data_IF_638323665398
#
_entry.id   IF_638323665398
#
_cell.length_a   1.000
_cell.length_b   1.000
_cell.length_c   1.000
_cell.angle_alpha   90.00
_cell.angle_beta   90.00
_cell.angle_gamma   90.00
#
_symmetry.space_group_name_H-M   'P 1'
#
loop_
_entity.id
_entity.type
_entity.pdbx_description
1 polymer ?
#
# COMPACT_ATOMS: atom_id res chain seq x y z
N UNK A 1 -19.05 -0.79 -8.44
CA UNK A 1 -20.29 -0.01 -8.93
C UNK A 1 -19.70 1.50 -9.69
N UNK A 2 -19.98 1.46 -11.00
CA UNK A 2 -19.40 2.59 -12.05
C UNK A 2 -20.05 3.01 -11.33
N UNK A 3 -19.51 4.81 -11.91
CA UNK A 3 -20.12 5.89 -11.63
C UNK A 3 -21.58 5.95 -12.79
N UNK A 4 -21.45 5.34 -13.70
CA UNK A 4 -22.49 5.42 -14.28
C UNK A 4 -23.84 4.96 -13.82
N UNK A 5 -23.40 3.56 -13.09
CA UNK A 5 -24.46 2.88 -12.26
C UNK A 5 -25.58 4.24 -11.11
N UNK A 6 -24.93 5.32 -11.26
CA UNK A 6 -25.38 6.30 -9.53
C UNK A 6 -26.79 6.76 -10.20
N UNK A 7 -27.92 6.88 -9.86
CA UNK A 7 -28.87 7.89 -9.87
C UNK A 7 -28.70 9.17 -9.37
N UNK A 8 -27.57 9.98 -11.12
CA UNK A 8 -27.17 10.98 -10.95
C UNK A 8 -27.54 11.54 -12.56
N UNK A 9 -28.18 13.41 -12.28
CA UNK A 9 -27.78 13.98 -13.71
C UNK A 9 -26.74 13.78 -14.49
N UNK A 10 -26.90 13.54 -15.77
CA UNK A 10 -25.65 13.00 -16.94
C UNK A 10 -25.14 14.40 -16.66
N UNK A 11 -24.97 15.42 -16.21
CA UNK A 11 -24.13 16.50 -16.17
C UNK A 11 -23.06 16.61 -15.32
N UNK A 12 -23.60 15.84 -14.28
CA UNK A 12 -23.29 15.66 -12.95
C UNK A 12 -22.03 14.17 -13.17
N UNK A 13 -23.03 13.40 -13.83
CA UNK A 13 -21.47 12.42 -14.06
C UNK A 13 -20.48 12.25 -14.78
N UNK A 14 -21.16 13.23 -16.14
CA UNK A 14 -20.12 13.69 -16.93
C UNK A 14 -18.82 14.68 -16.17
N UNK A 15 -19.56 15.39 -15.23
CA UNK A 15 -17.84 16.01 -14.61
C UNK A 15 -17.20 15.33 -13.36
N UNK A 16 -17.78 14.38 -13.22
CA UNK A 16 -17.02 13.44 -12.06
C UNK A 16 -16.15 12.46 -12.93
N UNK A 17 -16.48 12.30 -14.50
CA UNK A 17 -15.47 11.90 -15.35
C UNK A 17 -14.48 12.30 -15.85
N UNK A 18 -14.85 13.61 -16.13
CA UNK A 18 -13.53 14.37 -16.37
C UNK A 18 -13.21 14.23 -15.46
N UNK A 19 -13.42 14.29 -14.01
CA UNK A 19 -11.96 14.52 -13.07
C UNK A 19 -11.45 12.78 -12.80
N UNK A 20 -11.39 12.15 -14.09
CA UNK A 20 -11.09 11.02 -13.89
C UNK A 20 -11.78 10.06 -12.56
N UNK A 21 -12.96 10.35 -11.97
CA UNK A 21 -13.60 9.74 -11.13
C UNK A 21 -14.37 8.43 -11.78
N UNK A 22 -14.29 7.29 -11.66
CA UNK A 22 -14.88 6.18 -12.31
C UNK A 22 -15.68 4.66 -11.58
N UNK A 23 -15.17 5.29 -10.25
CA UNK A 23 -16.10 4.24 -9.39
C UNK A 23 -16.62 4.70 -8.49
N UNK A 24 -17.75 4.57 -7.55
CA UNK A 24 -18.25 5.23 -6.26
C UNK A 24 -17.38 5.25 -5.30
N UNK A 25 -16.43 4.28 -5.46
CA UNK A 25 -15.28 4.22 -4.20
C UNK A 25 -14.19 5.14 -4.41
N UNK A 26 -13.79 5.65 -5.40
CA UNK A 26 -13.10 6.75 -5.86
C UNK A 26 -13.47 7.83 -5.42
N UNK A 27 -15.24 8.43 -5.33
CA UNK A 27 -16.09 9.58 -5.16
C UNK A 27 -15.64 9.65 -3.74
N UNK A 28 -16.03 8.28 -3.00
CA UNK A 28 -16.02 8.29 -1.40
C UNK A 28 -14.61 8.59 -0.78
N UNK A 29 -13.47 8.34 -1.19
CA UNK A 29 -12.41 8.83 -1.15
C UNK A 29 -12.15 10.15 -0.85
N UNK A 30 -12.68 10.89 -1.41
CA UNK A 30 -12.93 12.77 -1.37
C UNK A 30 -13.90 13.29 -0.47
N UNK A 31 -13.44 14.34 0.23
CA UNK A 31 -14.46 15.25 1.28
C UNK A 31 -14.93 15.98 -0.05
N UNK A 32 -16.22 16.38 0.49
CA UNK A 32 -16.89 17.31 -0.27
C UNK A 32 -16.64 18.22 -0.60
N UNK A 33 -15.73 18.94 -0.11
CA UNK A 33 -15.03 19.94 -0.66
C UNK A 33 -14.06 19.67 -1.80
N UNK A 34 -13.10 18.75 -1.19
CA UNK A 34 -12.36 18.21 -2.59
C UNK A 34 -13.09 17.83 -4.17
N UNK A 35 -13.93 16.96 -3.57
CA UNK A 35 -15.11 16.84 -5.31
C UNK A 35 -15.53 18.12 -5.56
N UNK A 36 -15.79 19.08 -4.90
CA UNK A 36 -15.83 20.35 -5.59
C UNK A 36 -15.04 21.20 -6.36
N UNK A 37 -13.55 20.80 -5.78
CA UNK A 37 -12.47 21.64 -6.47
C UNK A 37 -12.40 20.68 -7.13
N UNK A 38 -12.26 19.45 -7.86
CA UNK A 38 -12.01 18.51 -8.66
C UNK A 38 -12.49 18.62 -9.38
N UNK A 39 -13.82 19.03 -9.59
CA UNK A 39 -14.84 18.26 -10.49
C UNK A 39 -15.95 20.08 -10.66
N UNK A 40 -15.54 20.73 -9.97
CA UNK A 40 -16.20 22.50 -10.22
C UNK A 40 -17.86 22.47 -10.18
N UNK A 41 -18.20 20.95 -9.08
CA UNK A 41 -19.49 21.14 -9.40
C UNK A 41 -19.71 21.96 -7.92
N UNK A 42 -21.31 21.99 -7.75
CA UNK A 42 -21.42 23.09 -6.83
C UNK A 42 -21.77 22.12 -5.43
N UNK A 43 -21.79 23.04 -4.32
CA UNK A 43 -21.65 21.97 -2.68
C UNK A 43 -22.95 21.13 -2.77
N UNK A 44 -23.91 21.51 -3.07
CA UNK A 44 -24.98 20.82 -3.10
C UNK A 44 -24.97 19.52 -4.06
N UNK A 45 -24.54 19.78 -5.18
CA UNK A 45 -24.41 18.52 -6.37
C UNK A 45 -23.30 17.37 -5.94
N UNK A 46 -21.72 18.33 -5.23
CA UNK A 46 -21.31 17.32 -4.53
C UNK A 46 -21.75 16.26 -3.45
N UNK A 47 -22.39 16.84 -2.55
CA UNK A 47 -23.41 16.18 -1.24
C UNK A 47 -24.10 14.87 -2.16
N UNK A 48 -24.67 15.46 -3.05
CA UNK A 48 -25.49 14.49 -3.82
C UNK A 48 -24.88 13.25 -4.79
N UNK A 49 -23.32 13.65 -5.04
CA UNK A 49 -22.45 12.51 -5.81
C UNK A 49 -22.35 11.69 -4.93
N UNK A 50 -22.04 12.08 -3.64
CA UNK A 50 -21.41 11.14 -2.25
C UNK A 50 -22.45 10.65 -1.40
N UNK A 51 -23.67 11.08 -1.95
CA UNK A 51 -24.68 10.35 -0.74
C UNK A 51 -25.10 9.49 -2.08
N UNK A 52 -25.21 9.27 -3.18
CA UNK A 52 -25.51 8.22 -4.10
C UNK A 52 -24.47 7.19 -4.18
N UNK A 53 -23.27 7.77 -4.18
CA UNK A 53 -21.85 6.80 -4.01
C UNK A 53 -22.23 5.77 -2.37
N UNK A 54 -22.80 6.30 -1.87
CA UNK A 54 -22.72 5.95 -0.30
C UNK A 54 -23.94 4.81 -0.63
N UNK A 55 -24.86 5.24 -1.09
CA UNK A 55 -26.51 4.55 -1.03
C UNK A 55 -26.15 3.15 -1.99
N UNK A 56 -25.63 3.18 -2.98
CA UNK A 56 -24.92 2.82 -3.92
C UNK A 56 -23.99 1.68 -3.50
N UNK A 57 -23.07 2.17 -2.80
CA UNK A 57 -21.68 0.95 -2.11
C UNK A 57 -22.27 0.54 -0.73
N UNK A 58 -23.56 1.08 -0.30
CA UNK A 58 -23.66 0.22 1.13
C UNK A 58 -24.07 -1.35 1.14
N UNK A 59 -23.61 -1.89 1.07
CA UNK A 59 -23.62 -3.65 1.41
C UNK A 59 -24.66 -3.73 2.31
N UNK A 60 -25.85 -4.65 2.24
CA UNK A 60 -27.09 -4.87 3.00
C UNK A 60 -26.76 -4.65 4.17
N UNK A 61 -26.98 -3.97 5.21
CA UNK A 61 -27.58 -3.56 6.83
C UNK A 61 -27.02 -3.07 7.46
N UNK A 62 -26.85 -2.50 8.80
CA UNK A 62 -26.09 -2.36 10.01
C UNK A 62 -25.83 -3.78 10.57
N UNK A 63 -24.59 -3.71 10.51
CA UNK A 63 -24.42 -5.22 11.35
C UNK A 63 -23.90 -5.23 12.85
N UNK A 64 -24.47 -6.04 13.53
CA UNK A 64 -23.75 -6.49 14.92
C UNK A 64 -22.77 -6.75 14.97
N UNK A 65 -21.99 -6.51 16.02
CA UNK A 65 -20.41 -6.73 16.43
C UNK A 65 -20.82 -8.62 16.35
N UNK A 66 -21.62 -9.25 17.19
CA UNK A 66 -21.59 -10.78 16.24
C UNK A 66 -21.50 -11.12 15.10
N UNK A 67 -22.50 -10.80 14.27
CA UNK A 67 -21.91 -10.57 13.22
C UNK A 67 -21.02 -10.33 12.32
N UNK A 68 -20.20 -9.16 12.32
CA UNK A 68 -19.05 -9.21 11.96
C UNK A 68 -18.21 -10.13 12.65
N UNK A 69 -18.15 -10.23 13.59
CA UNK A 69 -17.56 -11.52 14.56
C UNK A 69 -17.56 -12.89 13.15
N UNK A 70 -18.79 -13.44 13.24
CA UNK A 70 -18.61 -14.49 12.86
C UNK A 70 -18.88 -14.23 11.01
N UNK A 71 -18.28 -13.78 10.87
CA UNK A 71 -18.18 -13.37 9.10
C UNK A 71 -17.02 -13.19 8.86
N UNK A 72 -15.62 -13.94 9.17
CA UNK A 72 -14.09 -13.63 9.20
C UNK A 72 -14.13 -14.06 7.52
N UNK A 73 -14.92 -15.15 7.43
CA UNK A 73 -14.41 -15.53 6.07
C UNK A 73 -15.07 -14.84 4.84
N UNK A 74 -15.91 -13.51 5.26
CA UNK A 74 -16.39 -12.42 4.23
C UNK A 74 -14.90 -11.29 3.64
N UNK A 75 -14.44 -11.16 4.84
CA UNK A 75 -13.14 -9.92 4.44
C UNK A 75 -11.86 -11.36 4.80
N UNK A 76 -11.70 -12.11 4.18
CA UNK A 76 -10.25 -12.72 4.65
C UNK A 76 -9.08 -12.11 4.12
N UNK A 77 -8.89 -10.98 3.68
CA UNK A 77 -7.88 -10.29 3.49
C UNK A 77 -7.63 -9.23 4.63
N UNK A 78 -9.43 -8.77 5.65
CA UNK A 78 -8.66 -8.26 6.73
C UNK A 78 -8.15 -9.06 7.81
N UNK A 79 -8.27 -10.82 7.69
CA UNK A 79 -7.41 -11.49 8.47
C UNK A 79 -6.03 -11.80 8.35
N UNK A 80 -5.99 -11.50 6.77
CA UNK A 80 -4.22 -11.83 6.79
C UNK A 80 -2.98 -10.82 7.67
N UNK A 81 -2.10 -11.48 8.24
CA UNK A 81 -1.12 -11.12 8.57
C UNK A 81 0.14 -11.38 8.01
N UNK A 82 1.17 -10.17 8.30
CA UNK A 82 2.97 -10.20 7.80
C UNK A 82 3.56 -10.81 8.94
N UNK A 83 4.17 -11.80 8.72
CA UNK A 83 5.19 -12.54 9.32
C UNK A 83 6.10 -11.53 9.84
N UNK A 84 7.17 -11.23 11.06
CA UNK A 84 7.98 -10.55 11.44
C UNK A 84 9.21 -11.37 11.29
N UNK A 85 8.79 -13.02 10.75
CA UNK A 85 10.08 -13.81 11.32
C UNK A 85 10.98 -14.23 11.96
N UNK A 86 10.24 -13.63 13.65
CA UNK A 86 10.53 -14.02 14.57
C UNK A 86 9.41 -15.24 15.16
N UNK A 87 9.46 -16.21 15.70
CA UNK A 87 8.31 -17.06 16.05
C UNK A 87 7.60 -16.65 17.58
N UNK A 88 8.47 -15.93 17.95
CA UNK A 88 8.34 -15.09 19.73
C UNK A 88 7.26 -13.47 19.00
N UNK A 89 7.83 -13.06 17.97
CA UNK A 89 6.93 -11.78 17.57
C UNK A 89 5.40 -12.16 17.28
N UNK A 90 6.06 -12.91 16.22
CA UNK A 90 4.62 -13.77 15.69
C UNK A 90 3.61 -14.20 16.59
N UNK A 91 4.08 -14.85 17.57
CA UNK A 91 3.33 -15.29 18.80
C UNK A 91 2.79 -14.68 19.74
N UNK A 92 3.42 -13.40 19.48
CA UNK A 92 2.74 -12.16 20.59
C UNK A 92 1.76 -11.08 19.87
N UNK A 93 1.86 -11.43 18.52
CA UNK A 93 0.97 -11.11 17.70
C UNK A 93 -0.13 -11.40 17.07
N UNK A 94 -0.33 -12.96 17.32
CA UNK A 94 -1.19 -13.50 16.99
C UNK A 94 -1.09 -14.11 15.57
N UNK A 95 0.24 -14.50 15.29
CA UNK A 95 0.39 -14.37 13.58
C UNK A 95 1.50 -13.72 12.60
N UNK A 96 1.26 -12.49 13.43
CA UNK A 96 1.85 -11.31 12.67
C UNK A 96 1.53 -9.80 12.88
N UNK A 97 2.00 -9.13 12.18
CA UNK A 97 1.59 -7.67 12.01
C UNK A 97 -0.09 -7.75 11.19
N UNK A 98 -1.36 -6.90 11.50
CA UNK A 98 -2.38 -7.57 10.45
C UNK A 98 -2.37 -5.93 9.54
N UNK A 99 -2.90 -6.62 8.18
CA UNK A 99 -3.12 -5.96 7.19
C UNK A 99 -4.16 -5.18 7.46
N UNK A 100 -4.73 -5.10 8.08
CA UNK A 100 -6.10 -4.06 8.57
C UNK A 100 -5.77 -2.74 9.11
N UNK A 101 -5.01 -1.92 9.34
CA UNK A 101 -5.05 -0.51 10.01
C UNK A 101 -3.13 -0.19 9.87
N UNK A 102 -2.73 0.84 10.91
CA UNK A 102 -1.60 1.50 11.15
C UNK A 102 -0.68 0.75 12.23
N UNK A 103 0.27 -0.08 12.12
CA UNK A 103 0.85 -0.29 13.24
C UNK A 103 2.34 0.71 13.39
N UNK A 104 2.79 1.41 14.56
CA UNK A 104 3.18 2.17 15.18
C UNK A 104 4.34 1.35 15.63
N UNK A 105 5.83 1.67 15.57
CA UNK A 105 6.89 0.86 16.49
C UNK A 105 7.81 1.83 17.03
N UNK A 106 7.31 2.14 18.41
CA UNK A 106 8.31 2.97 18.72
C UNK A 106 9.04 2.46 19.86
N UNK A 107 10.10 3.42 19.90
CA UNK A 107 11.25 3.10 20.65
C UNK A 107 12.44 3.87 20.80
N UNK A 108 12.99 3.57 21.93
CA UNK A 108 14.33 4.46 21.62
C UNK A 108 15.35 4.15 20.60
N UNK A 109 16.71 5.35 20.56
CA UNK A 109 17.47 5.11 19.19
C UNK A 109 18.01 3.43 19.47
N UNK A 110 18.63 2.89 18.62
CA UNK A 110 18.98 1.80 18.51
C UNK A 110 18.29 0.68 19.44
N UNK A 111 17.19 0.84 19.41
CA UNK A 111 16.42 0.07 19.65
C UNK A 111 15.73 -1.68 18.68
N UNK A 112 16.67 -0.91 17.41
CA UNK A 112 16.60 -1.42 16.38
C UNK A 112 15.59 -1.84 15.84
N UNK A 113 14.60 -0.77 15.65
CA UNK A 113 13.67 -0.38 14.46
C UNK A 113 13.64 -0.40 13.37
N UNK A 114 14.64 0.16 12.61
CA UNK A 114 15.05 -0.13 11.50
C UNK A 114 15.47 -1.01 11.13
N UNK A 115 15.96 -2.21 11.76
CA UNK A 115 15.97 -3.31 11.66
C UNK A 115 14.82 -3.98 11.43
N UNK A 116 14.06 -3.76 11.93
CA UNK A 116 12.55 -4.65 12.09
C UNK A 116 11.91 -4.36 10.77
N UNK A 117 12.36 -2.93 10.23
CA UNK A 117 11.38 -2.13 8.86
C UNK A 117 12.00 -2.48 7.54
N UNK A 118 13.42 -3.12 8.31
CA UNK A 118 14.19 -3.65 6.30
C UNK A 118 13.50 -5.33 6.47
N UNK A 119 13.56 -5.68 7.46
CA UNK A 119 13.38 -7.35 7.42
C UNK A 119 11.97 -7.76 7.03
N UNK A 120 10.82 -5.99 7.53
CA UNK A 120 9.43 -6.56 7.18
C UNK A 120 9.54 -6.26 5.32
N UNK A 121 9.93 -5.09 5.15
CA UNK A 121 10.33 -5.08 3.23
C UNK A 121 10.99 -6.34 2.62
N UNK A 122 11.47 -7.42 3.07
CA UNK A 122 12.02 -9.06 2.51
C UNK A 122 10.81 -9.49 3.48
N UNK A 123 10.48 -9.80 4.10
CA UNK A 123 9.13 -10.77 4.67
C UNK A 123 8.19 -10.38 3.20
N UNK A 124 7.66 -9.65 3.36
CA UNK A 124 6.83 -9.44 2.44
C UNK A 124 6.74 -9.60 0.77
N UNK A 125 7.83 -9.84 0.53
CA UNK A 125 8.51 -10.64 -0.71
C UNK A 125 7.90 -12.36 -0.65
N UNK A 126 7.70 -12.66 0.81
CA UNK A 126 7.69 -14.12 0.59
C UNK A 126 6.32 -15.06 0.15
N UNK A 127 6.04 -15.99 0.20
CA UNK A 127 4.78 -16.53 0.09
C UNK A 127 4.32 -16.48 1.22
N UNK A 128 2.45 -16.45 1.04
CA UNK A 128 1.76 -16.63 2.41
C UNK A 128 1.93 -18.00 3.23
N UNK A 129 1.97 -19.16 3.00
CA UNK A 129 2.43 -20.31 3.14
C UNK A 129 3.73 -20.20 3.76
N UNK A 130 4.87 -19.01 3.57
CA UNK A 130 6.02 -18.91 4.44
C UNK A 130 5.93 -17.47 4.87
N UNK A 131 4.60 -16.98 5.81
CA UNK A 131 3.98 -15.60 6.06
C UNK A 131 4.64 -14.19 5.49
N UNK A 132 4.95 -14.47 4.24
CA UNK A 132 5.02 -13.21 3.06
C UNK A 132 3.29 -12.67 2.88
N UNK A 133 3.51 -12.08 1.87
CA UNK A 133 2.00 -11.75 0.81
C UNK A 133 2.03 -11.36 -0.22
N UNK A 134 3.13 -12.11 -0.83
CA UNK A 134 3.71 -12.18 -2.31
C UNK A 134 3.73 -10.51 -2.94
N UNK A 135 3.75 -10.00 -2.25
CA UNK A 135 4.12 -7.84 -2.29
C UNK A 135 4.97 -7.68 -2.33
N UNK A 136 5.23 -6.34 -3.24
CA UNK A 136 6.40 -4.83 -3.27
C UNK A 136 6.42 -4.38 -1.40
N UNK A 137 7.01 -3.62 -1.45
CA UNK A 137 7.29 -2.42 -0.06
C UNK A 137 7.55 -1.47 -0.77
N UNK A 138 7.36 -0.22 -0.24
CA UNK A 138 7.78 1.24 -0.51
C UNK A 138 8.12 1.62 1.07
N UNK A 139 9.31 1.90 1.08
CA UNK A 139 10.34 2.26 2.02
C UNK A 139 10.70 3.71 2.17
N UNK A 140 9.89 4.88 2.79
CA UNK A 140 9.65 6.37 2.99
C UNK A 140 10.85 6.81 4.08
N UNK A 141 12.07 7.56 3.75
CA UNK A 141 13.26 7.92 4.66
C UNK A 141 12.94 9.67 5.00
N UNK A 142 13.15 9.71 6.14
CA UNK A 142 12.36 10.78 6.69
C UNK A 142 13.85 11.95 7.58
N UNK A 143 14.94 11.10 7.77
CA UNK A 143 15.63 11.34 8.60
C UNK A 143 17.31 11.08 7.77
N UNK A 144 17.67 9.56 7.58
CA UNK A 144 18.80 9.13 6.76
C UNK A 144 18.35 8.67 5.78
N UNK A 145 19.97 8.61 4.84
CA UNK A 145 19.54 7.83 3.99
C UNK A 145 19.42 6.64 4.10
N UNK A 146 18.44 5.77 3.17
CA UNK A 146 18.11 4.09 3.14
C UNK A 146 19.48 3.35 3.12
N UNK A 147 19.18 2.50 4.56
CA UNK A 147 20.47 1.91 4.55
C UNK A 147 20.47 0.21 4.17
N UNK A 148 21.01 0.74 2.29
CA UNK A 148 21.32 -0.29 1.40
C UNK A 148 22.37 -1.12 1.71
N UNK A 149 23.29 -0.75 1.99
CA UNK A 149 24.48 -1.71 2.12
C UNK A 149 23.55 -3.02 3.43
N UNK A 150 22.75 -1.86 4.34
CA UNK A 150 22.45 -3.29 6.15
C UNK A 150 21.52 -3.85 4.71
N UNK A 151 20.98 -3.71 3.74
CA UNK A 151 19.63 -4.60 3.28
C UNK A 151 20.55 -5.57 2.93
N UNK A 152 21.78 -5.56 2.08
CA UNK A 152 22.12 -6.24 1.30
C UNK A 152 22.70 -7.26 2.18
N UNK A 153 22.86 -7.21 3.42
CA UNK A 153 23.70 -8.23 4.17
C UNK A 153 22.33 -8.93 4.70
N UNK A 154 21.47 -8.53 5.14
CA UNK A 154 20.01 -9.09 5.29
C UNK A 154 19.39 -9.94 4.26
N UNK A 155 19.49 -9.81 2.71
CA UNK A 155 19.46 -10.75 1.71
C UNK A 155 20.50 -11.92 1.92
N UNK A 156 21.87 -11.74 2.33
CA UNK A 156 22.62 -12.13 1.98
C UNK A 156 22.54 -13.33 2.95
N UNK A 157 21.98 -12.80 3.90
CA UNK A 157 21.52 -13.97 5.08
C UNK A 157 20.27 -14.67 5.38
N UNK A 158 19.82 -14.65 4.24
CA UNK A 158 18.11 -15.20 4.66
C UNK A 158 17.79 -16.03 4.24
N UNK A 159 18.83 -16.85 3.99
CA UNK A 159 18.97 -18.95 4.13
C UNK A 159 19.35 -18.86 5.53
N UNK A 160 19.68 -18.58 6.55
CA UNK A 160 19.95 -18.26 7.85
C UNK A 160 18.73 -17.96 8.58
N UNK A 161 18.09 -16.63 8.32
CA UNK A 161 17.21 -16.02 8.73
C UNK A 161 15.67 -17.01 8.56
N UNK A 162 15.15 -17.39 7.54
CA UNK A 162 14.55 -18.18 7.18
C UNK A 162 14.57 -19.62 7.12
N UNK A 163 15.03 -20.01 8.38
CA UNK A 163 15.04 -21.96 8.23
C UNK A 163 14.21 -22.84 7.79
N UNK A 164 12.71 -21.87 8.15
CA UNK A 164 11.46 -22.84 7.73
C UNK A 164 10.93 -22.67 6.13
N UNK A 165 12.12 -21.90 5.21
CA UNK A 165 11.46 -21.68 4.10
C UNK A 165 12.61 -22.70 3.13
N UNK A 166 11.78 -23.25 2.64
CA UNK A 166 12.92 -24.35 1.43
C UNK A 166 13.75 -23.06 0.22
N UNK A 167 15.03 -23.27 0.24
CA UNK A 167 15.98 -23.01 0.11
C UNK A 167 15.95 -22.11 -1.93
N UNK A 168 15.11 -23.68 -1.99
CA UNK A 168 14.99 -23.41 -3.80
C UNK A 168 13.82 -22.12 -3.93
N UNK A 169 12.71 -21.69 -2.93
CA UNK A 169 11.88 -20.84 -2.43
C UNK A 169 12.60 -19.22 -2.42
N UNK A 170 13.64 -19.53 -1.75
CA UNK A 170 14.98 -18.19 -1.20
C UNK A 170 15.52 -17.65 -2.44
N UNK A 171 15.85 -19.17 -3.20
CA UNK A 171 16.52 -18.77 -4.71
C UNK A 171 16.16 -17.75 -5.49
N UNK A 172 14.61 -18.95 -5.51
CA UNK A 172 13.47 -17.65 -6.75
C UNK A 172 13.06 -16.12 -6.42
N UNK A 173 13.28 -16.10 -4.94
CA UNK A 173 12.76 -15.02 -4.54
C UNK A 173 14.18 -13.47 -5.38
N UNK A 174 13.53 -12.89 -5.85
CA UNK A 174 14.70 -11.59 -5.98
C UNK A 174 14.23 -10.52 -5.04
N UNK A 175 14.73 -10.97 -3.88
CA UNK A 175 14.67 -9.77 -2.48
C UNK A 175 15.41 -8.24 -3.05
N UNK A 176 14.23 -7.53 -2.95
CA UNK A 176 15.40 -5.76 -2.84
C UNK A 176 14.32 -5.66 -4.62
N UNK A 177 14.25 -6.21 -5.09
CA UNK A 177 13.48 -5.56 -6.54
C UNK A 177 12.26 -5.30 -6.35
N UNK A 178 11.34 -5.78 -5.26
CA UNK A 178 10.42 -4.95 -4.92
C UNK A 178 10.11 -4.09 -3.93
N UNK A 179 11.44 -3.50 -3.83
CA UNK A 179 11.36 -2.16 -2.66
C UNK A 179 11.93 -0.79 -3.26
N UNK A 180 10.44 -0.18 -2.90
CA UNK A 180 10.61 1.03 -3.78
C UNK A 180 11.28 2.32 -2.52
N UNK A 181 11.86 3.15 -2.65
CA UNK A 181 12.62 3.59 -1.85
C UNK A 181 12.10 5.33 -2.64
N UNK A 182 11.79 6.26 -1.19
CA UNK A 182 11.26 7.54 -1.50
C UNK A 182 12.12 8.61 -0.08
N UNK A 183 12.65 9.07 -0.32
CA UNK A 183 12.93 10.26 0.39
C UNK A 183 12.19 11.58 0.67
N UNK A 184 11.02 11.97 1.91
CA UNK A 184 10.86 12.48 2.23
C UNK A 184 11.32 13.68 3.28
N UNK A 185 11.73 14.99 2.50
CA UNK A 185 12.69 15.70 3.74
C UNK A 185 11.39 16.63 4.69
N UNK A 186 9.72 16.64 3.89
CA UNK A 186 9.14 17.04 4.08
C UNK A 186 7.67 16.84 4.00
N UNK A 187 6.72 17.36 4.44
CA UNK A 187 5.30 16.95 4.25
C UNK A 187 4.78 17.44 2.77
N UNK A 188 5.11 18.39 2.46
CA UNK A 188 5.12 18.65 0.92
C UNK A 188 5.76 17.88 -0.08
N UNK A 189 6.77 16.84 -0.11
CA UNK A 189 7.30 16.20 -0.87
C UNK A 189 6.70 14.78 -0.88
N UNK A 190 5.54 14.27 0.01
CA UNK A 190 4.77 13.24 -0.09
C UNK A 190 3.33 13.38 -0.53
N UNK A 191 3.24 14.30 -0.95
CA UNK A 191 1.71 14.73 -1.53
C UNK A 191 1.39 14.63 -2.80
N UNK A 192 2.47 14.11 -4.13
CA UNK A 192 2.42 14.08 -5.22
C UNK A 192 2.53 13.09 -5.55
N UNK A 193 2.98 11.68 -4.88
CA UNK A 193 3.56 10.44 -5.06
C UNK A 193 2.47 9.63 -5.23
N UNK A 194 0.94 9.65 -4.59
CA UNK A 194 -0.20 9.43 -4.52
C UNK A 194 -0.80 9.78 -5.81
N UNK A 195 -0.82 10.24 -6.41
CA UNK A 195 -1.57 10.93 -7.19
C UNK A 195 -0.78 10.82 -8.81
N UNK A 196 -1.04 9.45 -9.77
CA UNK A 196 -0.14 9.17 -11.22
C UNK A 196 0.99 8.45 -11.07
N UNK A 197 0.84 6.99 -11.18
CA UNK A 197 1.76 6.77 -12.61
C UNK A 197 1.06 5.63 -13.38
N UNK A 198 1.19 5.64 -14.25
CA UNK A 198 0.03 4.92 -15.66
C UNK A 198 1.52 3.50 -15.32
N UNK A 199 0.40 2.37 -15.72
CA UNK A 199 0.90 1.04 -15.94
C UNK A 199 2.56 1.20 -17.10
N UNK A 200 3.37 0.49 -17.06
CA UNK A 200 4.45 0.19 -17.94
C UNK A 200 4.08 -0.49 -19.25
N UNK A 201 3.50 -0.21 -19.60
CA UNK A 201 4.08 -0.91 -21.30
C UNK A 201 4.67 -0.53 -22.51
N UNK A 202 5.31 -0.89 -23.24
CA UNK A 202 6.16 -0.40 -24.28
C UNK A 202 7.43 -0.11 -24.66
N UNK A 203 8.69 -0.77 -25.12
CA UNK A 203 9.69 -0.16 -25.67
C UNK A 203 9.67 1.23 -26.19
N UNK A 204 11.18 1.86 -25.53
CA UNK A 204 11.95 2.29 -26.41
C UNK A 204 12.95 2.86 -25.31
N UNK A 205 14.37 2.36 -25.60
CA UNK A 205 15.01 1.98 -26.89
C UNK A 205 15.76 3.99 -26.62
N UNK A 206 16.93 4.00 -26.03
CA UNK A 206 18.19 5.16 -26.50
C UNK A 206 19.12 4.78 -25.16
N UNK A 207 20.42 4.53 -25.92
CA UNK A 207 21.40 4.82 -25.77
C UNK A 207 21.73 6.51 -25.71
N UNK A 208 22.41 6.93 -24.02
CA UNK A 208 22.86 7.88 -24.30
C UNK A 208 23.76 8.22 -23.41
N UNK A 209 25.32 8.10 -23.83
CA UNK A 209 26.79 8.50 -23.43
C UNK A 209 26.89 9.48 -22.37
N UNK A 210 27.11 9.26 -21.25
CA UNK A 210 27.34 10.19 -20.89
C UNK A 210 29.48 10.45 -20.59
N UNK A 211 29.68 11.50 -21.06
CA UNK A 211 31.31 11.88 -20.71
C UNK A 211 32.11 12.20 -20.02
N UNK A 212 33.02 11.63 -19.17
CA UNK A 212 34.07 11.36 -17.70
C UNK A 212 34.20 12.81 -17.94
N UNK A 213 34.11 13.33 -16.61
CA UNK A 213 35.13 14.64 -15.69
C UNK A 213 36.39 14.45 -15.98
N UNK A 214 37.33 15.22 -16.06
CA UNK A 214 38.64 15.36 -15.49
C UNK A 214 38.91 15.75 -14.35
N UNK A 215 40.02 15.35 -13.21
CA UNK A 215 40.58 16.53 -12.21
C UNK A 215 39.55 15.87 -10.76
#
# INVERSE_FOLDING_TARGET
MDVDQLDLNPRIVAAVKKAKLQSAREVLRLSGPDLQRLTGLSGIDARRVLQAASLGLRGSGVFTALQLYQQRARFPVQHQRLSLGCPVLDRLLRGGLPLDGITELAGCSSAGKTQLALQLCLAVQLPQQHGGLEAGAVYICTEDVFPDRRLQQLITHQPRLRAGVPGELLSKVRFGDQIFIEHAADVGHLLPSSAHRPHPDGRQGGHQNRPGCPG
#
